data_IF_687231278709
#
_entry.id   IF_687231278709
#
_cell.length_a   1.000
_cell.length_b   1.000
_cell.length_c   1.000
_cell.angle_alpha   90.00
_cell.angle_beta   90.00
_cell.angle_gamma   90.00
#
_symmetry.space_group_name_H-M   'P 1'
#
loop_
_entity.id
_entity.type
_entity.pdbx_description
1 polymer ?
#
# COMPACT_ATOMS: atom_id res chain seq x y z
N UNK A 1 25.81 14.20 -17.65
CA UNK A 1 25.45 13.41 -16.06
C UNK A 1 23.77 12.56 -15.72
N UNK A 2 24.08 11.55 -16.00
CA UNK A 2 22.66 11.24 -16.24
C UNK A 2 22.35 11.25 -14.81
N UNK A 3 21.17 11.78 -14.15
CA UNK A 3 20.75 11.80 -13.44
C UNK A 3 19.33 10.41 -13.44
N UNK A 4 19.98 9.41 -12.72
CA UNK A 4 18.58 8.51 -12.87
C UNK A 4 17.98 9.03 -11.81
N UNK A 5 16.55 9.13 -12.53
CA UNK A 5 15.14 9.03 -12.07
C UNK A 5 15.00 7.63 -11.08
N UNK A 6 15.01 7.23 -9.73
CA UNK A 6 14.63 5.92 -9.07
C UNK A 6 13.09 6.17 -8.93
N UNK A 7 12.02 5.59 -9.50
CA UNK A 7 10.67 5.26 -9.63
C UNK A 7 9.98 4.59 -8.84
N UNK A 8 9.67 5.22 -7.43
CA UNK A 8 9.11 4.58 -6.57
C UNK A 8 7.95 4.16 -6.80
N UNK A 9 7.31 2.50 -6.43
CA UNK A 9 6.09 1.89 -7.07
C UNK A 9 5.58 1.46 -5.51
N UNK A 10 4.48 1.56 -4.84
CA UNK A 10 3.96 0.27 -4.00
C UNK A 10 3.87 -0.72 -4.40
N UNK A 11 3.92 -1.91 -3.33
CA UNK A 11 3.36 -3.28 -3.58
C UNK A 11 3.41 -3.30 -1.85
N UNK A 12 2.04 -3.51 -1.45
CA UNK A 12 1.49 -3.48 -0.54
C UNK A 12 0.50 -4.78 0.02
N UNK A 13 1.16 -5.89 0.56
CA UNK A 13 0.48 -6.70 1.19
C UNK A 13 -0.82 -6.50 2.57
N UNK A 14 -1.54 -6.50 2.35
CA UNK A 14 -2.82 -6.39 3.33
C UNK A 14 -3.55 -7.71 3.61
N UNK A 15 -3.90 -7.92 5.06
CA UNK A 15 -4.62 -9.09 5.32
C UNK A 15 -6.32 -8.52 5.54
N UNK A 16 -6.90 -8.74 4.82
CA UNK A 16 -8.27 -8.89 5.01
C UNK A 16 -9.23 -10.45 5.65
N UNK A 17 -10.04 -9.95 6.21
CA UNK A 17 -10.98 -11.20 7.22
C UNK A 17 -12.39 -10.47 6.62
N UNK A 18 -12.79 -11.80 5.99
CA UNK A 18 -15.07 -11.67 6.08
C UNK A 18 -15.03 -12.98 6.97
N UNK A 19 -16.68 -13.27 6.60
CA UNK A 19 -17.08 -13.76 7.77
C UNK A 19 -16.29 -15.48 7.66
N UNK A 20 -16.09 -15.75 6.32
CA UNK A 20 -16.12 -17.29 5.97
C UNK A 20 -14.04 -17.40 6.43
N UNK A 21 -13.58 -16.77 6.93
CA UNK A 21 -11.83 -16.24 6.90
C UNK A 21 -11.13 -15.11 6.89
N UNK A 22 -10.09 -15.35 6.21
CA UNK A 22 -8.97 -14.43 6.55
C UNK A 22 -7.80 -14.67 4.77
N UNK A 23 -7.78 -13.83 4.23
CA UNK A 23 -6.70 -14.09 3.00
C UNK A 23 -5.90 -12.70 3.08
N UNK A 24 -4.95 -12.91 2.36
CA UNK A 24 -4.07 -11.56 1.93
C UNK A 24 -3.78 -11.37 0.03
N UNK A 25 -3.83 -9.70 0.02
CA UNK A 25 -3.98 -9.27 -1.13
C UNK A 25 -3.23 -8.29 -1.19
N UNK A 26 -2.72 -8.47 -2.44
CA UNK A 26 -1.73 -7.41 -2.55
C UNK A 26 -2.10 -6.61 -3.45
N UNK A 27 -1.56 -5.11 -3.21
CA UNK A 27 -2.20 -3.67 -3.84
C UNK A 27 -1.32 -3.36 -4.95
N UNK A 28 -1.29 -2.68 -5.81
CA UNK A 28 -0.35 -2.63 -6.72
C UNK A 28 -0.38 -1.06 -6.23
N UNK A 29 0.72 0.10 -7.35
CA UNK A 29 1.04 1.01 -6.94
C UNK A 29 -0.49 2.11 -7.34
N UNK A 30 -1.32 1.78 -8.46
CA UNK A 30 -2.30 2.66 -8.94
C UNK A 30 -3.43 2.98 -7.48
N UNK A 31 -3.64 0.95 -7.26
CA UNK A 31 -5.06 1.13 -6.11
C UNK A 31 -4.09 1.66 -4.95
N UNK A 32 -2.79 1.53 -4.78
CA UNK A 32 -2.25 1.88 -3.37
C UNK A 32 -2.05 3.76 -3.39
N UNK A 33 -1.91 4.35 -4.15
CA UNK A 33 -1.88 5.68 -4.54
C UNK A 33 -2.90 6.35 -4.12
N UNK A 34 -4.01 5.72 -4.69
CA UNK A 34 -5.95 5.99 -4.27
C UNK A 34 -6.26 5.64 -3.03
N UNK A 35 -5.66 4.76 -2.79
CA UNK A 35 -5.82 4.25 -0.82
C UNK A 35 -5.28 5.60 -0.30
N UNK A 36 -3.78 5.76 -0.17
CA UNK A 36 -3.29 7.05 0.25
C UNK A 36 -3.31 8.24 -0.16
N UNK A 37 -3.79 8.59 -1.64
CA UNK A 37 -3.78 10.17 -1.23
C UNK A 37 -2.39 10.52 -1.86
N UNK A 38 -1.66 9.30 -1.67
CA UNK A 38 -0.20 9.62 -2.14
C UNK A 38 1.01 9.02 -2.80
N UNK A 39 1.82 9.51 -3.45
CA UNK A 39 3.10 8.92 -4.14
C UNK A 39 4.06 8.39 -3.15
N UNK A 40 4.30 6.93 -3.34
CA UNK A 40 5.53 5.93 -3.06
C UNK A 40 6.89 6.51 -2.91
N UNK A 41 6.66 7.49 -3.57
CA UNK A 41 8.35 8.72 -3.45
C UNK A 41 8.21 9.55 -2.04
N UNK A 42 7.05 10.23 -2.03
CA UNK A 42 6.90 11.26 -0.98
C UNK A 42 6.72 10.59 0.15
N UNK A 43 5.83 8.77 0.20
CA UNK A 43 5.94 8.33 1.69
C UNK A 43 6.98 8.13 2.11
N UNK A 44 7.74 7.20 0.72
CA UNK A 44 9.21 7.36 1.30
C UNK A 44 10.38 8.04 1.55
N UNK A 45 9.88 9.16 1.54
CA UNK A 45 11.01 10.25 1.68
C UNK A 45 10.34 10.69 2.94
N UNK A 46 9.31 10.71 3.24
CA UNK A 46 8.64 10.62 4.79
C UNK A 46 9.40 9.91 5.88
N UNK A 47 9.32 8.26 5.77
CA UNK A 47 9.80 7.35 6.13
C UNK A 47 11.13 7.56 6.19
N UNK A 48 11.71 8.44 5.92
CA UNK A 48 13.09 8.76 6.17
C UNK A 48 13.67 10.10 7.35
N UNK A 49 12.23 10.44 7.46
CA UNK A 49 12.61 11.41 8.61
C UNK A 49 12.34 10.93 9.82
N UNK A 50 13.27 11.53 10.93
CA UNK A 50 13.17 10.75 11.98
C UNK A 50 11.76 11.18 13.31
N UNK A 51 10.75 11.95 12.35
CA UNK A 51 9.31 11.69 13.03
C UNK A 51 8.59 10.91 12.01
N UNK A 52 9.08 9.67 12.30
CA UNK A 52 8.43 8.37 11.63
C UNK A 52 6.78 8.26 11.93
N UNK A 53 6.22 8.75 12.83
CA UNK A 53 4.96 8.38 13.04
C UNK A 53 3.37 8.58 12.34
N UNK A 54 4.23 9.38 11.49
CA UNK A 54 3.16 10.24 10.89
C UNK A 54 2.13 8.59 9.50
N UNK A 55 3.38 8.17 8.95
CA UNK A 55 3.28 7.34 7.88
C UNK A 55 2.94 5.75 8.52
N UNK A 56 2.93 5.20 9.69
CA UNK A 56 2.49 4.30 10.62
C UNK A 56 1.16 4.92 11.02
N UNK A 57 0.61 5.72 11.39
CA UNK A 57 -0.80 6.62 11.57
C UNK A 57 -1.66 6.47 10.23
N UNK A 58 -1.13 6.91 8.94
CA UNK A 58 -1.80 6.93 7.70
C UNK A 58 -2.01 5.48 7.39
N UNK A 59 -0.76 4.39 7.21
CA UNK A 59 -1.25 2.66 7.37
C UNK A 59 -2.18 2.20 8.13
N UNK A 60 -2.00 2.55 9.44
CA UNK A 60 -3.20 2.00 10.45
C UNK A 60 -4.47 2.81 10.22
N UNK A 61 -4.69 3.88 9.91
CA UNK A 61 -6.21 4.53 9.26
C UNK A 61 -6.74 3.34 8.62
N UNK A 62 -6.61 2.66 7.62
CA UNK A 62 -7.42 1.43 7.03
C UNK A 62 -7.46 0.37 7.78
N UNK A 63 -6.81 0.36 9.02
CA UNK A 63 -7.27 -1.04 9.48
C UNK A 63 -8.48 -1.00 10.53
N UNK A 64 -9.99 -1.60 10.42
CA UNK A 64 -11.01 -1.98 10.62
C UNK A 64 -11.85 -1.12 10.18
N UNK A 65 -11.45 -1.19 8.32
CA UNK A 65 -12.65 -0.78 7.94
C UNK A 65 -12.50 -2.00 6.19
N UNK A 66 -14.01 -1.52 6.43
CA UNK A 66 -14.75 -2.23 5.38
C UNK A 66 -14.50 -1.59 3.52
N UNK A 67 -14.09 -2.61 2.28
CA UNK A 67 -13.94 -2.30 1.46
C UNK A 67 -14.29 -3.65 0.93
N UNK A 68 -14.68 -2.94 -0.52
CA UNK A 68 -15.15 -3.62 -2.02
C UNK A 68 -14.04 -3.94 -2.76
N UNK A 69 -13.75 -4.94 -3.08
CA UNK A 69 -12.22 -5.32 -4.06
C UNK A 69 -12.57 -5.61 -5.34
N UNK A 70 -12.16 -5.58 -6.71
CA UNK A 70 -11.86 -5.93 -7.92
C UNK A 70 -11.02 -6.97 -7.81
N UNK A 71 -10.99 -8.10 -8.06
CA UNK A 71 -9.40 -8.72 -7.70
C UNK A 71 -9.20 -9.53 -9.28
N UNK A 72 -8.03 -9.73 -9.41
CA UNK A 72 -7.36 -10.76 -10.69
C UNK A 72 -7.02 -11.86 -9.61
N UNK A 73 -7.11 -13.16 -9.47
CA UNK A 73 -6.40 -13.91 -9.28
C UNK A 73 -5.47 -14.58 -10.79
N UNK A 74 -4.62 -14.43 -10.21
CA UNK A 74 -3.45 -15.38 -11.28
C UNK A 74 -3.17 -16.35 -10.51
N UNK A 75 -3.50 -17.76 -11.86
CA UNK A 75 -3.08 -19.28 -11.48
C UNK A 75 -1.87 -19.37 -11.47
N UNK A 76 -0.57 -19.18 -10.45
CA UNK A 76 0.44 -19.74 -9.80
C UNK A 76 0.71 -20.92 -9.14
N UNK A 77 0.29 -22.30 -9.46
CA UNK A 77 0.99 -23.01 -8.21
C UNK A 77 1.92 -23.49 -9.05
#
# INVERSE_FOLDING_TARGET
MSTYFYEYRYKIHIQVKDNTGKTTFVLFNDVAKQLHDTSAYKLFNKLSSPDNNDVSSHIQSFNGKDFIFKLKLNSTI
#
